data_IF_041317891523
#
_entry.id   IF_041317891523
#
_cell.length_a   1.000
_cell.length_b   1.000
_cell.length_c   1.000
_cell.angle_alpha   90.00
_cell.angle_beta   90.00
_cell.angle_gamma   90.00
#
_symmetry.space_group_name_H-M   'P 1'
#
loop_
_entity.id
_entity.type
_entity.pdbx_description
1 polymer ?
#
# COMPACT_ATOMS: atom_id res chain seq x y z
N UNK A 1 16.85 -5.16 -19.74
CA UNK A 1 17.60 -5.53 -18.68
C UNK A 1 17.44 -4.86 -17.28
N UNK A 2 16.32 -3.83 -17.13
CA UNK A 2 16.27 -3.55 -15.51
C UNK A 2 15.21 -4.36 -14.58
N UNK A 3 14.49 -5.59 -14.75
CA UNK A 3 13.25 -6.57 -14.58
C UNK A 3 14.07 -7.45 -13.74
N UNK A 4 15.45 -7.49 -13.51
CA UNK A 4 16.59 -8.68 -12.28
C UNK A 4 17.08 -7.56 -11.64
N UNK A 5 17.22 -6.41 -11.19
CA UNK A 5 17.49 -5.45 -10.29
C UNK A 5 16.62 -5.53 -9.16
N UNK A 6 17.84 -5.62 -8.00
CA UNK A 6 17.37 -6.22 -6.44
C UNK A 6 16.68 -4.71 -6.28
N UNK A 7 15.65 -4.61 -5.57
CA UNK A 7 15.53 -3.51 -4.84
C UNK A 7 15.09 -3.49 -3.51
N UNK A 8 14.47 -4.39 -2.48
CA UNK A 8 14.84 -4.79 -1.38
C UNK A 8 15.48 -5.90 -0.98
N UNK A 9 16.33 -6.05 0.03
CA UNK A 9 17.21 -6.93 0.51
C UNK A 9 16.91 -7.18 2.55
N UNK A 10 16.08 -8.23 2.57
CA UNK A 10 16.51 -8.80 3.70
C UNK A 10 17.46 -9.67 4.54
N UNK A 11 18.52 -8.69 5.07
CA UNK A 11 19.94 -10.25 5.63
C UNK A 11 19.85 -10.22 7.10
N UNK A 12 19.43 -12.00 7.32
CA UNK A 12 19.64 -12.21 8.87
C UNK A 12 18.51 -11.38 9.63
N UNK A 13 17.38 -10.61 8.82
CA UNK A 13 16.80 -9.73 9.56
C UNK A 13 15.99 -10.88 11.08
N UNK A 14 16.11 -10.07 12.61
CA UNK A 14 15.30 -9.94 13.64
C UNK A 14 14.15 -9.03 14.35
N UNK A 15 13.55 -9.53 14.44
CA UNK A 15 12.54 -8.58 14.99
C UNK A 15 11.23 -9.13 16.23
N UNK A 16 11.30 -8.45 17.38
CA UNK A 16 10.08 -8.62 18.68
C UNK A 16 9.80 -7.02 18.78
N UNK A 17 8.74 -7.46 19.54
CA UNK A 17 7.75 -6.27 19.98
C UNK A 17 8.51 -6.07 21.67
N UNK A 18 8.53 -7.60 21.99
CA UNK A 18 9.07 -7.68 23.26
C UNK A 18 9.88 -8.92 23.97
N UNK A 19 10.94 -8.96 24.83
CA UNK A 19 12.03 -10.17 24.94
C UNK A 19 11.42 -11.20 25.49
N UNK A 20 10.38 -11.91 24.73
CA UNK A 20 9.95 -13.30 25.08
C UNK A 20 9.18 -14.18 23.46
N UNK A 21 9.08 -13.12 22.86
CA UNK A 21 9.04 -14.02 21.65
C UNK A 21 9.33 -13.50 20.24
N UNK A 22 10.47 -13.54 19.65
CA UNK A 22 10.56 -13.23 17.93
C UNK A 22 9.46 -13.31 17.49
N UNK A 23 9.20 -12.29 16.44
CA UNK A 23 8.06 -12.16 15.29
C UNK A 23 8.74 -12.44 13.99
N UNK A 24 10.20 -12.01 13.77
CA UNK A 24 10.65 -12.79 12.81
C UNK A 24 12.26 -12.64 13.35
N UNK A 25 12.79 -13.92 12.84
CA UNK A 25 13.73 -15.04 13.35
C UNK A 25 14.60 -14.94 11.78
N UNK A 26 16.14 -14.07 12.21
CA UNK A 26 16.83 -14.38 10.69
C UNK A 26 16.44 -14.30 9.53
N UNK A 27 15.78 -13.85 9.42
CA UNK A 27 14.27 -13.48 7.77
C UNK A 27 15.59 -13.12 6.57
N UNK A 28 15.63 -13.81 6.28
CA UNK A 28 16.20 -14.03 4.52
C UNK A 28 15.78 -13.71 2.95
N UNK A 29 14.96 -12.61 2.49
CA UNK A 29 14.85 -12.79 1.20
C UNK A 29 15.22 -11.08 0.26
N UNK A 30 14.97 -11.79 -0.84
CA UNK A 30 14.98 -10.94 -1.79
C UNK A 30 13.92 -9.71 -2.98
N UNK A 31 13.51 -8.77 -3.08
CA UNK A 31 12.54 -8.57 -4.13
C UNK A 31 13.01 -7.93 -5.35
N UNK A 32 12.77 -8.16 -6.09
CA UNK A 32 13.24 -7.60 -7.49
C UNK A 32 12.49 -6.79 -7.94
N UNK A 33 12.46 -6.03 -8.87
CA UNK A 33 11.99 -5.18 -9.47
C UNK A 33 11.04 -5.22 -10.26
N UNK A 34 10.14 -5.37 -10.26
CA UNK A 34 8.74 -5.39 -11.36
C UNK A 34 8.05 -6.71 -10.74
N UNK A 35 8.97 -7.37 -10.35
CA UNK A 35 7.83 -8.50 -9.69
C UNK A 35 7.11 -8.46 -8.68
N UNK A 36 5.44 -8.89 -8.72
CA UNK A 36 4.38 -9.11 -7.72
C UNK A 36 4.34 -10.77 -6.83
N UNK A 37 5.22 -10.49 -5.42
CA UNK A 37 5.06 -11.24 -4.20
C UNK A 37 3.95 -11.43 -3.56
N UNK A 38 3.49 -12.62 -3.03
CA UNK A 38 2.15 -12.48 -1.95
C UNK A 38 3.17 -13.02 -0.71
N UNK A 39 2.90 -12.31 0.65
CA UNK A 39 3.55 -12.77 1.54
C UNK A 39 2.11 -13.76 2.07
N UNK A 40 2.43 -15.39 2.41
CA UNK A 40 1.61 -16.08 2.81
C UNK A 40 2.18 -16.35 4.29
N UNK A 41 0.74 -16.39 5.58
CA UNK A 41 1.02 -17.13 6.76
C UNK A 41 -0.11 -16.33 7.75
N UNK A 42 -0.47 -17.20 8.49
CA UNK A 42 -1.36 -17.10 9.62
C UNK A 42 -1.59 -15.67 10.13
N UNK A 43 -2.91 -14.80 10.91
CA UNK A 43 -2.26 -13.86 11.59
C UNK A 43 -1.85 -13.97 12.78
N UNK A 44 -1.15 -12.58 13.10
CA UNK A 44 0.08 -12.72 13.65
C UNK A 44 1.52 -13.37 13.08
N UNK A 45 1.92 -13.82 12.06
CA UNK A 45 2.75 -14.39 11.72
C UNK A 45 3.96 -12.97 11.11
N UNK A 46 3.81 -11.87 11.44
CA UNK A 46 4.68 -11.01 11.14
C UNK A 46 4.68 -9.99 9.82
N UNK A 47 3.73 -10.60 8.99
CA UNK A 47 3.53 -9.95 7.49
C UNK A 47 3.13 -8.43 7.32
N UNK A 48 2.42 -7.92 8.40
CA UNK A 48 2.32 -6.19 8.50
C UNK A 48 3.80 -5.67 9.39
N UNK A 49 4.13 -6.80 10.04
CA UNK A 49 5.50 -6.24 10.84
C UNK A 49 6.92 -6.19 9.66
N UNK A 50 6.65 -7.19 8.81
CA UNK A 50 7.80 -6.81 7.27
C UNK A 50 7.17 -5.49 6.60
N UNK A 51 6.11 -5.11 6.59
CA UNK A 51 5.71 -3.73 6.04
C UNK A 51 6.10 -2.76 6.79
N UNK A 52 6.28 -2.57 8.06
CA UNK A 52 6.53 -1.80 8.90
C UNK A 52 7.89 -1.57 8.96
N UNK A 53 8.83 -3.07 8.98
CA UNK A 53 10.32 -2.58 8.52
C UNK A 53 10.32 -2.07 7.45
N UNK A 54 9.76 -2.68 6.31
CA UNK A 54 10.32 -1.79 5.03
C UNK A 54 10.14 -0.22 4.54
N UNK A 55 8.68 -0.28 5.44
CA UNK A 55 8.39 1.62 5.74
C UNK A 55 9.42 2.41 6.06
N UNK A 56 10.02 1.90 7.31
CA UNK A 56 10.67 2.56 8.53
C UNK A 56 9.85 2.73 10.07
N UNK A 57 8.60 2.06 9.69
CA UNK A 57 7.80 2.21 10.76
C UNK A 57 8.35 1.41 12.53
N UNK A 58 9.57 0.76 11.91
CA UNK A 58 9.71 -0.35 12.83
C UNK A 58 11.30 -0.72 12.27
N UNK A 59 12.61 -0.52 13.69
CA UNK A 59 13.70 -1.03 13.10
C UNK A 59 13.77 -2.45 13.50
N UNK A 60 14.58 -3.03 12.95
CA UNK A 60 15.62 -4.50 12.97
C UNK A 60 16.03 -4.54 14.59
N UNK A 61 15.96 -5.50 15.04
CA UNK A 61 16.93 -5.31 16.53
C UNK A 61 18.72 -6.17 15.85
N UNK A 62 18.37 -7.14 15.08
CA UNK A 62 19.43 -7.90 14.05
C UNK A 62 19.48 -7.94 12.60
N UNK A 63 20.01 -7.75 12.01
CA UNK A 63 20.21 -8.44 10.74
C UNK A 63 20.52 -7.10 9.68
N UNK A 64 20.32 -7.02 8.33
CA UNK A 64 20.38 -5.54 7.41
C UNK A 64 18.99 -5.69 6.78
N UNK A 65 18.37 -4.31 6.68
CA UNK A 65 17.42 -4.39 5.47
C UNK A 65 18.12 -3.03 4.33
N UNK A 66 18.38 -3.52 3.51
CA UNK A 66 18.86 -2.58 2.45
C UNK A 66 17.88 -2.19 1.03
N UNK A 67 17.44 -1.08 1.14
CA UNK A 67 16.49 -0.41 0.21
C UNK A 67 16.80 0.09 -1.40
N UNK A 68 17.02 0.19 -2.35
CA UNK A 68 17.34 0.99 -3.60
C UNK A 68 17.62 2.42 -2.93
N UNK A 69 18.19 3.28 -3.51
CA UNK A 69 18.07 4.72 -3.14
C UNK A 69 17.42 5.00 -4.05
N UNK A 70 16.47 5.92 -3.98
CA UNK A 70 15.48 6.58 -4.06
C UNK A 70 14.29 5.93 -4.60
N UNK A 71 14.48 4.83 -3.91
CA UNK A 71 13.10 3.70 -4.01
C UNK A 71 11.54 4.55 -3.39
N UNK A 72 10.36 4.92 -4.41
CA UNK A 72 9.15 5.33 -4.03
C UNK A 72 8.70 4.05 -3.42
N UNK A 73 8.03 4.07 -2.38
CA UNK A 73 7.07 3.17 -1.65
C UNK A 73 5.75 3.34 -1.18
N UNK A 74 4.73 3.07 -1.15
CA UNK A 74 3.38 3.36 -0.93
C UNK A 74 2.93 2.18 -0.08
N UNK A 75 2.61 2.06 1.12
CA UNK A 75 1.29 1.08 1.86
C UNK A 75 0.07 1.37 2.13
N UNK A 76 -0.60 0.50 1.30
CA UNK A 76 -2.46 0.82 1.54
C UNK A 76 -2.10 0.46 2.98
N UNK A 77 -2.96 1.60 3.55
CA UNK A 77 -3.36 1.92 5.24
C UNK A 77 -4.64 0.73 5.17
N UNK A 78 -5.18 0.29 6.11
CA UNK A 78 -6.03 -0.21 6.31
C UNK A 78 -7.32 0.61 6.93
N UNK A 79 -6.82 2.03 7.51
CA UNK A 79 -7.86 2.27 8.50
C UNK A 79 -7.90 3.97 7.86
N UNK A 80 -8.33 4.69 7.18
CA UNK A 80 -8.66 5.95 7.48
C UNK A 80 -8.84 6.77 8.99
N UNK A 81 -7.61 7.49 9.29
CA UNK A 81 -7.90 8.34 10.43
C UNK A 81 -8.89 9.28 10.88
N UNK A 82 -9.22 9.53 12.27
CA UNK A 82 -10.29 10.17 11.93
C UNK A 82 -10.51 11.41 12.01
N UNK A 83 -8.95 12.52 11.88
CA UNK A 83 -8.78 13.27 11.25
C UNK A 83 -9.15 13.88 10.09
N UNK A 84 -8.94 12.75 9.04
CA UNK A 84 -9.44 12.15 7.63
C UNK A 84 -11.11 12.29 6.97
N UNK A 85 -11.72 11.70 8.57
CA UNK A 85 -12.84 11.63 7.75
C UNK A 85 -14.05 12.84 7.49
N UNK A 86 -13.38 14.07 7.64
CA UNK A 86 -13.96 15.43 7.54
C UNK A 86 -13.45 15.60 5.90
N UNK A 87 -12.40 15.04 5.28
CA UNK A 87 -12.27 15.84 4.14
C UNK A 87 -12.80 15.68 3.19
N UNK A 88 -12.56 16.48 2.10
CA UNK A 88 -13.25 15.61 0.63
C UNK A 88 -12.62 14.76 0.23
N UNK A 89 -12.47 14.18 -1.03
CA UNK A 89 -11.98 13.12 -1.80
C UNK A 89 -10.84 13.78 -2.21
N UNK A 90 -11.03 14.94 -2.96
CA UNK A 90 -10.00 15.74 -3.62
C UNK A 90 -8.91 16.26 -2.06
N UNK A 91 -9.02 16.59 -1.70
CA UNK A 91 -7.73 17.03 -0.19
C UNK A 91 -7.57 15.56 0.21
N UNK A 92 -8.40 14.58 0.82
CA UNK A 92 -8.07 13.04 1.07
C UNK A 92 -6.49 12.84 0.12
N UNK A 93 -6.56 13.22 -1.67
CA UNK A 93 -5.73 12.41 -1.71
C UNK A 93 -4.71 13.14 -2.51
N UNK A 94 -4.85 14.20 -2.04
CA UNK A 94 -3.83 15.52 -1.89
C UNK A 94 -2.81 15.70 -1.12
N UNK A 95 -3.47 15.11 0.27
CA UNK A 95 -2.39 14.91 1.38
C UNK A 95 -1.85 13.33 0.89
N UNK A 96 -1.75 12.85 -0.04
CA UNK A 96 -1.21 11.76 -0.34
C UNK A 96 0.40 12.35 -1.24
N UNK A 97 0.55 13.14 -1.21
CA UNK A 97 1.57 13.73 -1.79
C UNK A 97 2.13 15.15 -1.31
N UNK A 98 3.31 15.13 -1.07
CA UNK A 98 4.33 15.77 0.07
C UNK A 98 4.52 17.51 -0.96
N UNK A 99 4.12 17.49 -2.39
CA UNK A 99 4.12 18.66 -2.75
C UNK A 99 2.34 19.03 -3.58
N UNK A 100 2.46 20.02 -4.15
CA UNK A 100 0.96 19.97 -4.27
C UNK A 100 1.19 19.61 -6.04
N UNK A 101 0.32 19.06 -6.02
CA UNK A 101 -0.12 18.68 -7.40
C UNK A 101 -1.27 19.20 -8.08
N UNK A 102 -0.86 20.00 -9.70
CA UNK A 102 -1.73 20.58 -10.23
C UNK A 102 -2.57 20.06 -11.05
N UNK A 103 -3.76 20.00 -11.31
CA UNK A 103 -4.54 18.68 -12.19
C UNK A 103 -4.59 17.59 -11.31
N UNK A 104 -5.02 17.59 -10.27
CA UNK A 104 -5.35 16.00 -9.26
C UNK A 104 -6.42 15.54 -9.85
N UNK A 105 -7.62 15.86 -10.16
CA UNK A 105 -8.94 15.60 -10.66
C UNK A 105 -8.62 14.07 -11.34
N UNK A 106 -8.19 14.61 -12.89
CA UNK A 106 -7.74 13.11 -13.95
C UNK A 106 -6.40 11.88 -12.98
N UNK A 107 -6.60 12.77 -12.09
CA UNK A 107 -5.00 11.20 -11.06
C UNK A 107 -6.24 10.36 -10.52
N UNK A 108 -7.30 11.20 -9.92
CA UNK A 108 -8.11 11.06 -9.26
C UNK A 108 -9.32 10.07 -9.76
N UNK A 109 -10.10 10.29 -10.78
CA UNK A 109 -10.78 9.24 -11.57
C UNK A 109 -10.01 8.33 -12.30
N UNK A 110 -8.57 8.01 -12.18
CA UNK A 110 -8.18 7.08 -12.84
C UNK A 110 -8.13 6.09 -11.79
N UNK A 111 -7.86 6.14 -10.37
CA UNK A 111 -7.41 5.19 -9.58
C UNK A 111 -8.89 4.92 -8.71
N UNK A 112 -10.22 6.01 -8.48
CA UNK A 112 -11.40 5.52 -8.63
C UNK A 112 -12.00 4.57 -9.51
N UNK A 113 -11.46 4.89 -10.69
CA UNK A 113 -12.17 3.51 -11.83
C UNK A 113 -11.43 2.30 -11.19
N UNK A 114 -10.24 2.00 -11.06
CA UNK A 114 -9.38 0.88 -10.76
C UNK A 114 -10.76 0.51 -9.76
N UNK A 115 -10.73 1.06 -8.76
CA UNK A 115 -11.62 0.49 -7.68
C UNK A 115 -13.46 0.42 -7.11
N UNK A 116 -13.66 0.82 -8.84
CA UNK A 116 -14.84 1.27 -9.11
C UNK A 116 -15.72 1.59 -8.35
N UNK A 117 -14.91 2.82 -8.03
CA UNK A 117 -16.00 4.12 -7.34
C UNK A 117 -16.28 5.34 -8.39
N UNK A 118 -16.19 5.02 -9.43
CA UNK A 118 -16.58 5.92 -10.76
C UNK A 118 -17.69 5.86 -10.78
N UNK A 119 -17.97 6.91 -10.85
CA UNK A 119 -19.96 7.41 -11.67
C UNK A 119 -20.54 8.17 -10.73
N UNK A 120 -20.29 8.40 -9.57
CA UNK A 120 -21.00 9.51 -8.53
C UNK A 120 -20.73 10.92 -9.04
N UNK A 121 -21.63 11.83 -9.38
CA UNK A 121 -21.64 13.06 -9.63
C UNK A 121 -21.03 13.54 -8.51
N UNK A 122 -20.15 15.01 -8.86
CA UNK A 122 -19.15 15.78 -7.85
C UNK A 122 -18.26 14.65 -6.49
N UNK A 123 -18.06 13.45 -7.47
CA UNK A 123 -17.20 12.27 -6.13
C UNK A 123 -15.94 13.09 -5.71
N UNK A 124 -15.50 14.11 -6.10
CA UNK A 124 -14.64 15.04 -5.84
C UNK A 124 -14.71 15.49 -4.29
N UNK A 125 -15.92 16.33 -4.31
CA UNK A 125 -16.20 17.28 -3.52
C UNK A 125 -17.21 16.64 -2.06
N UNK A 126 -17.22 14.91 -2.39
CA UNK A 126 -18.07 14.42 -1.26
C UNK A 126 -16.90 13.99 0.17
N UNK A 127 -17.60 14.30 1.10
CA UNK A 127 -17.02 13.78 2.53
C UNK A 127 -16.67 12.75 2.60
N UNK A 128 -15.84 12.27 3.28
CA UNK A 128 -14.79 10.93 2.89
C UNK A 128 -16.05 10.09 4.17
N UNK A 129 -16.27 10.74 5.02
CA UNK A 129 -17.38 9.86 6.05
C UNK A 129 -18.40 9.53 5.36
N UNK A 130 -18.92 10.09 4.15
CA UNK A 130 -20.38 10.12 3.47
C UNK A 130 -20.11 8.78 2.87
N UNK A 131 -18.72 7.90 2.93
CA UNK A 131 -19.19 6.66 2.13
C UNK A 131 -18.97 5.28 2.82
N UNK A 132 -19.89 4.35 2.73
CA UNK A 132 -19.47 2.97 3.56
C UNK A 132 -17.95 2.55 3.88
N UNK A 133 -18.46 2.14 4.70
CA UNK A 133 -16.92 1.07 5.34
C UNK A 133 -16.29 0.53 4.27
N UNK A 134 -16.65 -0.06 3.24
CA UNK A 134 -16.32 -1.32 2.17
C UNK A 134 -15.94 0.29 0.77
N UNK A 135 -16.46 1.17 0.72
CA UNK A 135 -15.90 2.16 0.11
C UNK A 135 -15.42 3.39 0.27
N UNK A 136 -15.34 3.16 1.80
CA UNK A 136 -13.64 3.85 2.33
C UNK A 136 -12.75 2.73 2.31
N UNK A 137 -12.69 1.62 2.63
CA UNK A 137 -11.46 0.81 1.82
C UNK A 137 -10.96 0.95 0.40
N UNK A 138 -11.70 1.23 -0.04
CA UNK A 138 -11.70 1.09 -1.56
C UNK A 138 -11.02 2.81 -1.81
N UNK A 139 -11.29 3.80 -1.04
CA UNK A 139 -10.59 4.84 -1.20
C UNK A 139 -9.05 4.71 -0.71
N UNK A 140 -9.09 3.99 0.99
CA UNK A 140 -7.65 3.80 1.09
C UNK A 140 -6.85 2.97 -0.41
N UNK A 141 -7.05 1.90 -0.57
CA UNK A 141 -6.29 1.20 -1.99
C UNK A 141 -6.53 2.27 -2.98
N UNK A 142 -6.87 3.49 -3.53
CA UNK A 142 -6.82 4.15 -4.52
C UNK A 142 -5.83 5.14 -4.08
N UNK A 143 -5.60 5.45 -2.37
CA UNK A 143 -4.91 6.46 -2.28
C UNK A 143 -2.89 5.69 -2.30
N UNK A 144 -3.26 4.71 -2.06
CA UNK A 144 -1.69 3.94 -2.23
C UNK A 144 -1.20 4.01 -3.91
N UNK A 145 -2.44 3.87 -4.36
CA UNK A 145 -2.16 3.50 -6.36
C UNK A 145 -1.91 5.15 -6.62
N UNK A 146 -2.73 5.76 -6.07
CA UNK A 146 -2.74 7.58 -6.90
C UNK A 146 -1.18 8.07 -6.97
N UNK A 147 -0.11 7.20 -5.90
CA UNK A 147 1.26 7.94 -6.24
C UNK A 147 1.76 6.85 -7.19
N UNK A 148 1.43 5.76 -7.71
CA UNK A 148 1.96 5.34 -8.74
C UNK A 148 3.28 4.77 -8.36
N UNK A 149 3.68 4.38 -6.87
CA UNK A 149 5.13 4.00 -6.03
C UNK A 149 5.51 3.01 -7.47
N UNK A 150 7.04 2.43 -6.76
CA UNK A 150 8.16 1.71 -7.37
C UNK A 150 7.75 0.20 -6.52
N UNK A 151 7.44 0.72 -5.44
CA UNK A 151 6.75 -0.22 -4.27
C UNK A 151 5.99 -0.42 -4.20
N UNK A 152 4.73 -1.20 -4.01
CA UNK A 152 3.31 -0.76 -3.69
C UNK A 152 3.10 -2.08 -2.43
N UNK A 153 2.90 -2.17 -1.15
CA UNK A 153 2.59 -2.63 -0.54
C UNK A 153 1.20 -3.11 -0.28
N UNK A 154 0.28 -4.07 0.21
CA UNK A 154 -1.10 -4.17 0.48
C UNK A 154 -1.00 -4.92 1.18
N UNK A 155 -1.39 -5.07 2.23
CA UNK A 155 -2.08 -5.55 3.89
C UNK A 155 -3.18 -6.14 3.42
N UNK A 156 -3.57 -7.52 3.39
CA UNK A 156 -5.15 -7.59 2.95
C UNK A 156 -5.91 -6.89 2.23
N UNK A 157 -5.53 -6.27 1.49
CA UNK A 157 -6.37 -5.61 0.32
C UNK A 157 -7.50 -5.87 -0.08
N UNK A 158 -8.14 -7.38 0.19
CA UNK A 158 -9.34 -7.58 -0.38
C UNK A 158 -9.91 -8.11 0.45
N UNK A 159 -9.87 -7.53 1.99
CA UNK A 159 -10.86 -7.93 3.06
C UNK A 159 -12.29 -7.62 3.01
N UNK A 160 -12.26 -6.41 2.40
CA UNK A 160 -13.40 -5.03 2.44
C UNK A 160 -13.93 -4.75 1.30
N UNK A 161 -13.42 -5.72 0.22
CA UNK A 161 -13.92 -5.72 -1.28
C UNK A 161 -14.69 -7.38 -1.27
N UNK A 162 -15.77 -6.39 -2.56
CA UNK A 162 -16.87 -7.02 -3.21
C UNK A 162 -16.32 -8.22 -3.86
N UNK A 163 -17.09 -9.12 -4.20
CA UNK A 163 -16.14 -10.22 -6.17
C UNK A 163 -15.72 -8.90 -7.14
N UNK A 164 -16.77 -8.09 -7.29
CA UNK A 164 -15.99 -6.91 -8.37
C UNK A 164 -14.76 -6.18 -8.26
N UNK A 165 -14.85 -5.93 -6.95
CA UNK A 165 -13.80 -5.09 -6.32
C UNK A 165 -12.55 -5.75 -6.51
N UNK A 166 -12.60 -7.21 -6.27
CA UNK A 166 -11.52 -8.12 -6.21
C UNK A 166 -10.99 -8.56 -7.29
N UNK A 167 -12.20 -8.57 -8.15
CA UNK A 167 -11.78 -8.70 -10.09
C UNK A 167 -11.12 -7.28 -10.52
N UNK A 168 -11.54 -6.10 -9.96
CA UNK A 168 -10.95 -4.82 -10.65
C UNK A 168 -9.38 -4.88 -10.12
N UNK A 169 -9.38 -4.97 -8.64
CA UNK A 169 -7.75 -4.85 -8.21
C UNK A 169 -6.92 -5.92 -8.90
N UNK A 170 -7.52 -7.03 -9.15
CA UNK A 170 -6.63 -8.13 -9.78
C UNK A 170 -6.62 -7.64 -10.96
N UNK A 171 -7.22 -7.65 -11.97
CA UNK A 171 -7.00 -6.87 -13.16
C UNK A 171 -5.99 -5.50 -13.10
N UNK A 172 -6.21 -4.64 -12.29
CA UNK A 172 -4.79 -3.73 -12.30
C UNK A 172 -3.57 -4.45 -11.39
N UNK A 173 -3.95 -5.21 -10.45
CA UNK A 173 -2.32 -5.59 -10.40
C UNK A 173 -1.76 -6.61 -11.24
N UNK A 174 -2.43 -7.51 -11.95
CA UNK A 174 -1.78 -8.03 -13.14
C UNK A 174 -0.63 -6.84 -14.53
N UNK A 175 -1.57 -5.73 -14.39
CA UNK A 175 -1.33 -4.81 -15.73
C UNK A 175 -0.48 -3.62 -15.07
N UNK A 176 -0.18 -3.90 -13.40
CA UNK A 176 1.08 -2.63 -13.00
C UNK A 176 2.13 -3.17 -12.90
N UNK A 177 3.14 -2.01 -13.98
CA UNK A 177 3.91 -2.57 -14.53
C UNK A 177 5.25 -2.70 -13.16
N UNK A 178 4.94 -2.13 -11.87
CA UNK A 178 5.76 -2.00 -11.03
C UNK A 178 5.87 -2.98 -9.59
N UNK A 179 6.35 -2.82 -8.70
CA UNK A 179 6.84 -3.94 -7.58
C UNK A 179 5.23 -4.17 -6.93
N UNK A 180 5.00 -5.50 -6.61
CA UNK A 180 3.79 -5.29 -5.61
C UNK A 180 4.34 -6.47 -4.78
N UNK A 181 3.92 -6.49 -3.07
CA UNK A 181 4.28 -7.29 -2.21
C UNK A 181 2.77 -6.88 -1.34
#
# INVERSE_FOLDING_TARGET
MAQDETILRFEDVSFEFSAKKPILDEVNFTLRRGKKITLMGQNGAGKSTIFGLITGAHQSENGTISLQHGLTIALGRQVIPRAEMELTVREFFEKCFSKKVYDIDPRIDKVLAVVNLQGHEKVHDRIIKSFSGGQQARLLLASALIQTPDLLLLDEPTNNLDKEGIAHLTKFLMEYKKTVM
#
